data_IF_419684862365
#
_entry.id   IF_419684862365
#
_cell.length_a   1.000
_cell.length_b   1.000
_cell.length_c   1.000
_cell.angle_alpha   90.00
_cell.angle_beta   90.00
_cell.angle_gamma   90.00
#
_symmetry.space_group_name_H-M   'P 1'
#
loop_
_entity.id
_entity.type
_entity.pdbx_description
1 polymer ?
#
# COMPACT_ATOMS: atom_id res chain seq x y z
N UNK A 1 11.22 2.88 -2.39
CA UNK A 1 12.04 4.62 -2.92
C UNK A 1 12.36 5.23 -1.98
N UNK A 2 13.64 5.37 -1.41
CA UNK A 2 14.08 6.45 -0.54
C UNK A 2 14.88 7.73 -1.18
N UNK A 3 14.43 8.61 -1.83
CA UNK A 3 14.66 9.80 -2.08
C UNK A 3 14.06 10.41 -1.90
N UNK A 4 13.35 10.67 -0.69
CA UNK A 4 12.83 11.62 0.02
C UNK A 4 13.78 12.39 0.80
N UNK A 5 13.81 13.78 0.95
CA UNK A 5 14.95 14.33 1.81
C UNK A 5 14.17 14.39 3.07
N UNK A 6 14.77 14.32 4.20
CA UNK A 6 14.52 14.78 5.34
C UNK A 6 15.58 15.76 6.48
N UNK A 7 14.91 16.29 7.36
CA UNK A 7 15.50 17.49 7.94
C UNK A 7 15.34 17.19 9.33
N UNK A 8 16.49 16.77 9.62
CA UNK A 8 16.33 17.06 11.34
C UNK A 8 16.68 18.15 11.99
N UNK A 9 16.42 18.55 13.20
CA UNK A 9 15.74 19.44 14.15
C UNK A 9 17.39 20.43 14.15
N UNK A 10 18.23 19.49 13.72
CA UNK A 10 19.99 20.29 13.85
C UNK A 10 20.06 21.09 12.65
N UNK A 11 19.52 21.08 11.63
CA UNK A 11 19.45 21.82 10.37
C UNK A 11 20.24 20.56 9.17
N UNK A 12 20.16 21.28 8.46
CA UNK A 12 20.50 20.61 6.66
C UNK A 12 19.62 19.91 5.88
N UNK A 13 20.02 19.05 5.26
CA UNK A 13 19.12 17.80 4.43
C UNK A 13 19.82 17.44 4.00
N UNK A 14 19.43 15.91 3.80
CA UNK A 14 19.78 14.49 3.39
C UNK A 14 18.66 13.54 2.90
N UNK A 15 18.83 12.52 2.37
CA UNK A 15 17.97 11.34 2.06
C UNK A 15 17.70 10.70 2.86
N UNK A 16 16.34 10.33 2.90
CA UNK A 16 15.92 9.10 4.05
C UNK A 16 17.28 8.04 3.79
N UNK A 17 17.12 7.74 2.55
CA UNK A 17 18.23 6.40 2.23
C UNK A 17 19.39 6.35 2.84
N UNK A 18 20.38 7.68 2.44
CA UNK A 18 21.51 7.69 2.78
C UNK A 18 21.59 7.86 4.50
N UNK A 19 20.51 8.18 5.30
CA UNK A 19 20.55 8.06 6.51
C UNK A 19 20.40 6.87 7.52
N UNK A 20 19.35 5.95 6.91
CA UNK A 20 19.93 4.56 6.75
C UNK A 20 20.76 3.58 6.74
N UNK A 21 21.40 3.99 5.22
CA UNK A 21 22.87 3.65 4.94
C UNK A 21 23.85 3.94 6.52
N UNK A 22 23.67 5.35 6.67
CA UNK A 22 24.81 5.37 7.67
C UNK A 22 24.80 5.23 9.27
N UNK A 23 23.00 5.08 9.34
CA UNK A 23 22.53 5.02 11.07
C UNK A 23 21.55 3.94 11.19
N UNK A 24 21.29 2.48 10.17
CA UNK A 24 19.98 2.10 9.99
C UNK A 24 19.55 1.32 11.45
N UNK A 25 20.50 0.97 12.22
CA UNK A 25 20.13 0.13 13.66
C UNK A 25 19.39 1.47 14.45
N UNK A 26 20.14 2.67 14.58
CA UNK A 26 19.36 3.89 14.91
C UNK A 26 18.41 3.93 14.55
N UNK A 27 17.54 4.05 13.70
CA UNK A 27 16.58 4.71 13.06
C UNK A 27 15.65 3.74 13.07
N UNK A 28 15.64 2.39 12.57
CA UNK A 28 14.78 1.39 12.27
C UNK A 28 14.90 -0.25 13.47
N UNK A 29 15.89 0.12 14.14
CA UNK A 29 16.08 -0.60 14.93
C UNK A 29 17.46 -2.08 14.04
N UNK A 30 17.89 -2.50 14.99
CA UNK A 30 19.46 -3.82 15.00
C UNK A 30 18.29 -4.76 14.46
N UNK A 31 17.22 -5.30 14.54
CA UNK A 31 16.68 -6.46 13.88
C UNK A 31 16.21 -6.15 12.84
N UNK A 32 15.77 -5.49 12.64
CA UNK A 32 15.07 -4.70 10.99
C UNK A 32 16.11 -4.61 10.13
N UNK A 33 17.35 -4.23 10.57
CA UNK A 33 18.34 -4.40 9.71
C UNK A 33 19.29 -4.88 9.53
N UNK A 34 19.05 -6.32 10.63
CA UNK A 34 19.87 -7.58 10.19
C UNK A 34 18.98 -8.34 9.40
N UNK A 35 17.43 -8.60 9.65
CA UNK A 35 16.49 -9.47 8.96
C UNK A 35 16.62 -8.38 7.30
N UNK A 36 16.20 -7.46 6.86
CA UNK A 36 16.27 -6.65 6.05
C UNK A 36 16.86 -5.49 5.31
N UNK A 37 18.17 -5.20 6.17
CA UNK A 37 19.01 -4.58 5.25
C UNK A 37 18.47 -3.29 5.09
N UNK A 38 17.39 -2.73 5.35
CA UNK A 38 16.81 -1.14 5.23
C UNK A 38 15.44 -1.18 5.35
N UNK A 39 15.23 -0.07 4.89
CA UNK A 39 13.65 0.22 4.71
C UNK A 39 13.05 -0.14 3.19
N UNK A 40 12.11 -1.27 3.60
CA UNK A 40 11.67 -2.30 2.36
C UNK A 40 10.39 -1.86 2.00
N UNK A 41 9.84 -0.59 3.00
CA UNK A 41 8.57 -0.58 2.50
C UNK A 41 8.19 0.75 1.57
N UNK A 42 7.37 1.11 0.45
CA UNK A 42 7.06 2.25 -0.55
C UNK A 42 5.45 2.16 -0.23
N UNK A 43 5.20 3.38 0.50
CA UNK A 43 3.64 4.03 0.29
C UNK A 43 3.45 4.75 -0.83
N UNK A 44 2.71 4.82 -1.22
CA UNK A 44 2.26 5.92 -2.34
C UNK A 44 0.66 6.04 -2.48
N UNK A 45 -0.19 7.18 -3.19
CA UNK A 45 -1.31 7.01 -3.30
C UNK A 45 -1.06 6.66 -4.96
N UNK A 46 -2.77 6.92 -5.50
CA UNK A 46 -2.96 6.69 -7.18
C UNK A 46 -4.12 7.39 -6.50
N UNK A 47 -4.61 8.16 -7.77
CA UNK A 47 -5.91 8.58 -8.20
C UNK A 47 -6.74 8.27 -9.90
N UNK A 48 -6.60 7.30 -10.06
CA UNK A 48 -6.45 6.88 -11.18
C UNK A 48 -8.11 7.22 -12.01
N UNK A 49 -8.10 8.34 -13.17
CA UNK A 49 -9.09 8.61 -14.07
C UNK A 49 -9.68 7.87 -14.60
N UNK A 50 -8.98 6.15 -14.91
CA UNK A 50 -9.76 4.85 -15.70
C UNK A 50 -9.25 3.91 -14.90
N UNK A 51 -9.09 2.51 -15.48
CA UNK A 51 -8.74 1.47 -15.06
C UNK A 51 -7.71 1.40 -15.43
N UNK A 52 -6.32 0.91 -15.06
CA UNK A 52 -5.08 0.29 -15.46
C UNK A 52 -4.97 -1.20 -15.88
N UNK A 53 -4.53 -1.68 -17.05
CA UNK A 53 -4.48 -3.41 -17.19
C UNK A 53 -4.69 -4.03 -16.14
N UNK A 54 -5.70 -4.44 -16.16
CA UNK A 54 -5.82 -6.50 -14.90
C UNK A 54 -4.17 -6.89 -15.13
N UNK A 55 -3.53 -6.56 -14.42
CA UNK A 55 -2.39 -7.27 -14.37
C UNK A 55 -2.00 -8.09 -12.65
N UNK A 56 -0.97 -8.48 -12.76
CA UNK A 56 -0.46 -8.85 -11.48
C UNK A 56 0.96 -8.72 -10.75
N UNK A 57 1.41 -9.19 -9.56
CA UNK A 57 2.86 -8.72 -9.19
C UNK A 57 3.40 -10.20 -8.70
N UNK A 58 4.95 -10.47 -9.17
CA UNK A 58 5.62 -11.89 -9.04
C UNK A 58 5.39 -11.95 -7.49
N UNK A 59 5.61 -13.29 -7.20
CA UNK A 59 5.93 -13.84 -5.88
C UNK A 59 7.63 -13.62 -6.07
N UNK A 60 8.21 -13.89 -4.43
CA UNK A 60 9.44 -14.00 -4.36
C UNK A 60 10.52 -15.09 -5.06
N UNK A 61 9.59 -16.44 -5.49
CA UNK A 61 9.75 -17.31 -6.39
C UNK A 61 10.02 -16.92 -7.60
N UNK A 62 9.08 -16.42 -8.61
CA UNK A 62 9.25 -15.99 -9.58
C UNK A 62 10.36 -14.56 -9.66
N UNK A 63 9.84 -13.53 -8.99
CA UNK A 63 10.90 -12.56 -9.06
C UNK A 63 11.99 -12.79 -8.98
N UNK A 64 12.55 -13.72 -8.02
CA UNK A 64 13.99 -14.22 -8.13
C UNK A 64 14.79 -14.50 -9.22
N UNK A 65 14.20 -15.11 -10.18
CA UNK A 65 14.91 -15.54 -11.46
C UNK A 65 15.21 -14.52 -12.61
N UNK A 66 14.84 -13.64 -11.91
CA UNK A 66 15.37 -11.76 -12.67
C UNK A 66 15.83 -11.05 -11.82
N UNK A 67 16.12 -11.37 -10.91
CA UNK A 67 17.39 -10.50 -9.89
C UNK A 67 15.94 -9.53 -9.05
N UNK A 68 14.96 -10.13 -8.71
CA UNK A 68 14.32 -9.09 -7.87
C UNK A 68 13.62 -9.65 -6.39
N UNK A 69 12.79 -9.44 -5.68
CA UNK A 69 12.20 -9.64 -4.40
C UNK A 69 10.86 -9.49 -5.54
N UNK A 70 9.63 -10.51 -5.09
CA UNK A 70 8.34 -10.51 -4.86
C UNK A 70 7.73 -8.75 -4.13
N UNK A 71 6.72 -8.50 -4.69
CA UNK A 71 5.65 -7.56 -4.67
C UNK A 71 4.21 -7.62 -4.22
N UNK A 72 4.16 -8.06 -2.75
CA UNK A 72 2.70 -8.04 -2.01
C UNK A 72 2.74 -6.63 -1.87
N UNK A 73 1.11 -6.21 -2.05
CA UNK A 73 0.58 -4.73 -1.31
C UNK A 73 -0.64 -4.89 -0.87
N UNK A 74 -1.15 -3.99 -0.23
CA UNK A 74 -2.44 -3.64 -0.55
C UNK A 74 -2.67 -2.35 -0.42
N UNK A 75 -4.21 -2.33 -0.40
CA UNK A 75 -4.98 -0.69 -0.68
C UNK A 75 -6.17 -0.54 0.41
N UNK A 76 -6.13 0.81 1.08
CA UNK A 76 -7.02 1.32 1.31
C UNK A 76 -7.35 2.79 0.54
N UNK A 77 -8.54 2.98 1.29
CA UNK A 77 -9.39 4.22 0.38
C UNK A 77 -9.38 5.12 1.61
N UNK A 78 -8.61 6.13 1.81
CA UNK A 78 -8.79 6.92 2.67
C UNK A 78 -10.14 7.58 2.47
N UNK A 79 -11.29 7.97 3.42
CA UNK A 79 -12.44 8.60 3.50
C UNK A 79 -12.40 9.58 2.95
N UNK A 80 -10.76 10.73 3.73
CA UNK A 80 -10.64 12.43 3.11
C UNK A 80 -10.61 12.84 1.60
N UNK A 81 -10.47 11.53 0.93
CA UNK A 81 -9.93 11.87 -0.15
C UNK A 81 -11.08 11.14 -1.57
N UNK A 82 -11.97 10.54 -0.68
CA UNK A 82 -12.96 9.49 -1.22
C UNK A 82 -14.37 9.97 -1.43
N UNK A 83 -15.03 10.66 -2.51
CA UNK A 83 -16.41 10.44 -2.75
C UNK A 83 -16.83 10.05 -3.77
N UNK A 84 -18.13 9.22 -3.49
CA UNK A 84 -19.18 8.07 -3.89
C UNK A 84 -19.85 8.69 -4.63
N UNK A 85 -20.84 9.48 -4.46
CA UNK A 85 -22.07 10.17 -4.91
C UNK A 85 -21.95 10.24 -6.45
N UNK A 86 -21.28 10.52 -7.21
CA UNK A 86 -21.06 10.68 -8.71
C UNK A 86 -20.36 9.89 -9.16
N UNK A 87 -19.76 8.86 -8.98
CA UNK A 87 -18.68 7.59 -8.72
C UNK A 87 -19.21 6.01 -8.83
N UNK A 88 -19.56 5.50 -9.82
CA UNK A 88 -19.50 3.78 -9.37
C UNK A 88 -18.00 3.10 -8.93
N UNK A 89 -17.86 3.53 -7.74
CA UNK A 89 -16.69 3.03 -7.56
C UNK A 89 -16.50 1.70 -7.44
N UNK A 90 -15.63 0.79 -8.09
CA UNK A 90 -15.66 -0.30 -8.33
C UNK A 90 -13.71 -0.45 -8.25
N UNK A 91 -13.25 -1.68 -8.44
CA UNK A 91 -12.15 -2.38 -9.00
C UNK A 91 -12.02 -3.78 -8.91
N UNK A 92 -11.43 -4.43 -10.19
CA UNK A 92 -11.52 -5.79 -10.68
C UNK A 92 -10.14 -6.41 -9.35
N UNK A 93 -10.47 -8.15 -9.16
CA UNK A 93 -10.14 -8.52 -7.90
C UNK A 93 -10.13 -9.82 -8.52
N UNK A 94 -8.76 -11.00 -8.94
CA UNK A 94 -9.29 -12.39 -8.89
C UNK A 94 -10.28 -12.21 -10.09
N UNK A 95 -10.35 -13.71 -10.53
CA UNK A 95 -11.03 -14.05 -11.31
C UNK A 95 -12.51 -14.93 -11.00
N UNK A 96 -13.84 -15.14 -12.26
CA UNK A 96 -14.91 -15.80 -12.00
C UNK A 96 -14.55 -17.11 -11.08
N UNK A 97 -14.67 -17.50 -10.19
CA UNK A 97 -14.60 -18.94 -9.69
C UNK A 97 -14.69 -20.04 -10.70
N UNK A 98 -15.52 -20.02 -12.10
CA UNK A 98 -15.97 -21.10 -13.20
C UNK A 98 -14.90 -20.96 -14.34
N UNK A 99 -13.34 -19.95 -13.98
CA UNK A 99 -12.46 -19.73 -14.70
C UNK A 99 -11.51 -20.74 -15.01
N UNK A 100 -11.37 -21.56 -15.90
CA UNK A 100 -10.29 -22.23 -16.25
C UNK A 100 -8.61 -21.66 -16.83
N UNK A 101 -7.61 -22.37 -16.91
CA UNK A 101 -6.68 -21.74 -17.27
C UNK A 101 -6.42 -22.11 -18.67
N UNK A 102 -6.94 -22.56 -19.40
CA UNK A 102 -7.47 -22.82 -20.71
C UNK A 102 -8.27 -21.27 -21.09
N UNK A 103 -9.27 -21.19 -20.39
CA UNK A 103 -9.91 -19.80 -20.14
C UNK A 103 -8.50 -18.44 -20.44
N UNK A 104 -7.78 -18.41 -19.46
CA UNK A 104 -6.93 -17.61 -19.80
C UNK A 104 -5.46 -18.01 -21.08
N UNK A 105 -5.15 -19.12 -21.27
CA UNK A 105 -4.37 -19.26 -22.34
C UNK A 105 -5.23 -18.55 -23.25
N UNK A 106 -6.86 -18.52 -23.66
CA UNK A 106 -7.13 -18.09 -24.76
C UNK A 106 -7.03 -16.77 -25.01
N UNK A 107 -7.01 -15.78 -24.03
CA UNK A 107 -6.83 -14.66 -23.63
C UNK A 107 -5.53 -14.23 -23.73
N UNK A 108 -4.54 -15.23 -23.45
CA UNK A 108 -3.25 -14.44 -24.15
C UNK A 108 -2.91 -15.03 -25.33
N UNK A 109 -3.40 -15.85 -26.20
CA UNK A 109 -3.45 -16.33 -27.44
C UNK A 109 -4.47 -15.21 -28.51
N UNK A 110 -4.82 -14.50 -27.71
CA UNK A 110 -5.26 -13.13 -28.93
C UNK A 110 -4.90 -12.08 -28.61
N UNK A 111 -3.86 -11.88 -27.75
CA UNK A 111 -2.95 -10.39 -27.42
C UNK A 111 -2.74 -9.84 -28.30
N UNK A 112 -2.78 -10.03 -29.53
CA UNK A 112 -2.69 -8.67 -31.16
C UNK A 112 -3.68 -8.64 -32.04
N UNK A 113 -4.99 -8.89 -31.01
CA UNK A 113 -6.46 -8.63 -31.68
C UNK A 113 -7.38 -8.09 -30.79
N UNK A 114 -6.65 -6.84 -30.66
CA UNK A 114 -7.08 -6.30 -30.02
C UNK A 114 -7.74 -6.55 -28.26
N UNK A 115 -8.58 -6.10 -27.48
CA UNK A 115 -9.03 -6.75 -26.14
C UNK A 115 -9.10 -8.18 -26.50
N UNK A 116 -8.19 -8.64 -25.45
CA UNK A 116 -7.84 -10.09 -25.33
C UNK A 116 -9.25 -10.71 -24.62
N UNK A 117 -10.11 -9.71 -24.00
CA UNK A 117 -10.96 -10.48 -23.04
C UNK A 117 -10.92 -10.74 -21.93
N UNK A 118 -9.35 -10.98 -21.02
CA UNK A 118 -9.25 -11.50 -20.06
C UNK A 118 -10.01 -10.70 -18.18
N UNK A 119 -10.66 -9.77 -19.09
CA UNK A 119 -11.34 -8.26 -17.83
C UNK A 119 -12.97 -9.21 -17.94
N UNK A 120 -13.32 -10.43 -19.13
CA UNK A 120 -14.33 -10.92 -18.85
C UNK A 120 -14.83 -11.58 -17.86
N UNK A 121 -13.49 -12.12 -17.38
CA UNK A 121 -12.97 -13.50 -16.60
C UNK A 121 -12.78 -12.95 -15.15
N UNK A 122 -12.70 -11.71 -15.06
CA UNK A 122 -12.20 -10.97 -13.58
C UNK A 122 -13.76 -9.98 -12.75
N UNK A 123 -13.34 -10.20 -11.69
CA UNK A 123 -14.48 -10.20 -10.88
C UNK A 123 -14.61 -8.96 -10.50
N UNK A 124 -15.60 -7.65 -10.35
CA UNK A 124 -15.83 -6.55 -10.27
C UNK A 124 -15.97 -6.15 -8.89
N UNK A 125 -15.90 -5.81 -7.77
CA UNK A 125 -16.20 -5.30 -6.06
C UNK A 125 -16.51 -4.29 -6.35
N UNK A 126 -17.15 -3.72 -5.89
CA UNK A 126 -18.24 -2.30 -5.45
C UNK A 126 -16.95 -2.10 -4.02
N UNK A 127 -16.26 -0.79 -4.32
CA UNK A 127 -15.53 -0.09 -2.87
C UNK A 127 -16.35 0.66 -2.34
N UNK A 128 -15.42 0.33 -1.07
CA UNK A 128 -15.84 1.50 0.08
C UNK A 128 -15.00 2.44 0.98
N UNK A 129 -15.30 3.58 1.09
CA UNK A 129 -14.24 4.35 1.28
C UNK A 129 -14.03 4.10 3.26
N UNK A 130 -13.00 4.34 3.45
CA UNK A 130 -12.64 3.47 4.89
C UNK A 130 -12.39 1.94 4.58
N UNK A 131 -12.63 0.80 3.74
CA UNK A 131 -12.15 -0.22 3.90
C UNK A 131 -10.63 -0.70 2.75
N UNK A 132 -10.06 -1.67 2.57
CA UNK A 132 -8.63 -2.29 2.02
C UNK A 132 -9.71 -3.43 2.08
N UNK A 133 -8.15 -3.86 1.34
CA UNK A 133 -7.59 -4.83 0.37
C UNK A 133 -6.03 -5.72 0.56
N UNK A 134 -6.16 -6.93 1.10
CA UNK A 134 -5.06 -7.26 1.09
C UNK A 134 -4.54 -8.12 -0.42
N UNK A 135 -3.81 -7.61 -1.58
CA UNK A 135 -3.06 -8.29 -2.53
C UNK A 135 -2.09 -8.76 -2.47
N UNK A 136 -1.46 -9.87 -2.03
CA UNK A 136 -0.95 -11.27 -2.40
C UNK A 136 -0.29 -11.20 -4.20
N UNK A 137 0.76 -11.56 -4.04
CA UNK A 137 1.97 -11.54 -5.57
C UNK A 137 0.98 -13.00 -5.98
N UNK A 138 1.03 -12.74 -7.00
CA UNK A 138 0.45 -13.79 -8.19
C UNK A 138 -1.40 -13.45 -8.61
N UNK A 139 -1.96 -12.86 -7.36
CA UNK A 139 -3.11 -12.35 -7.80
C UNK A 139 -3.74 -11.30 -8.82
N UNK A 140 -4.50 -11.64 -9.46
CA UNK A 140 -4.96 -10.82 -10.92
C UNK A 140 -5.72 -9.24 -10.29
N UNK A 141 -5.20 -8.39 -10.56
CA UNK A 141 -6.14 -7.00 -9.99
C UNK A 141 -6.06 -5.79 -11.27
N UNK A 142 -6.73 -5.12 -11.29
CA UNK A 142 -7.09 -3.80 -11.53
C UNK A 142 -7.38 -2.89 -10.68
N UNK A 143 -6.83 -2.15 -9.91
CA UNK A 143 -7.01 -0.56 -9.07
C UNK A 143 -8.18 0.27 -10.40
N UNK A 144 -9.17 0.12 -9.48
CA UNK A 144 -10.38 0.97 -9.47
C UNK A 144 -10.22 2.52 -9.55
N UNK A 145 -11.82 2.96 -9.36
CA UNK A 145 -12.19 4.57 -9.64
C UNK A 145 -11.89 5.24 -8.37
N UNK A 146 -11.30 5.00 -6.75
CA UNK A 146 -11.34 5.52 -5.64
C UNK A 146 -9.51 5.61 -5.71
N UNK A 147 -9.14 7.05 -5.01
CA UNK A 147 -8.08 7.59 -4.31
C UNK A 147 -7.79 6.19 -3.59
N UNK A 148 -6.91 5.51 -3.83
CA UNK A 148 -5.64 4.48 -3.15
C UNK A 148 -4.50 4.92 -2.78
N UNK A 149 -4.82 4.64 -1.42
CA UNK A 149 -3.48 4.58 -0.68
C UNK A 149 -2.77 3.24 -0.40
N UNK A 150 -1.45 2.83 -0.85
CA UNK A 150 -0.70 1.78 -1.08
C UNK A 150 0.60 1.55 -0.77
N UNK A 151 0.34 1.08 0.54
CA UNK A 151 1.21 0.26 1.15
C UNK A 151 2.04 -1.09 0.41
N UNK A 152 3.33 -0.94 -0.16
CA UNK A 152 3.62 -2.41 -0.83
C UNK A 152 5.37 -2.52 -0.22
N UNK A 153 5.95 -3.66 -0.44
CA UNK A 153 7.40 -4.28 -0.89
C UNK A 153 8.05 -2.90 -2.00
N UNK A 154 8.91 -2.19 -1.53
CA UNK A 154 9.95 -1.75 -2.76
C UNK A 154 10.39 -2.68 -3.22
N UNK A 155 9.31 -2.76 -4.50
CA UNK A 155 9.61 -3.78 -5.31
C UNK A 155 8.58 -3.19 -6.60
N UNK A 156 9.16 -2.88 -7.78
CA UNK A 156 8.60 -3.00 -9.00
C UNK A 156 8.26 -4.03 -9.83
N UNK A 157 8.27 -5.33 -10.12
CA UNK A 157 7.49 -6.72 -10.28
C UNK A 157 6.46 -6.16 -11.14
N UNK A 158 5.96 -6.34 -12.23
CA UNK A 158 4.82 -6.73 -12.95
C UNK A 158 4.50 -7.30 -13.95
N UNK A 159 3.22 -8.18 -14.41
CA UNK A 159 2.72 -8.71 -15.48
C UNK A 159 1.82 -8.10 -15.95
N UNK A 160 1.50 -7.34 -17.01
CA UNK A 160 0.20 -7.17 -17.66
C UNK A 160 -0.86 -7.82 -17.96
N UNK A 161 -1.74 -8.52 -17.94
CA UNK A 161 -2.33 -9.67 -18.59
C UNK A 161 -3.51 -9.21 -19.27
N UNK A 162 -3.50 -7.85 -19.70
CA UNK A 162 -4.75 -7.03 -20.03
C UNK A 162 -4.34 -6.63 -21.60
N UNK A 163 -4.23 -6.73 -22.54
CA UNK A 163 -3.92 -6.34 -23.97
C UNK A 163 -4.25 -5.12 -24.33
N UNK A 164 -5.44 -4.84 -23.82
CA UNK A 164 -6.23 -3.35 -24.26
C UNK A 164 -6.93 -2.68 -23.35
N UNK A 165 -6.67 -1.41 -22.66
CA UNK A 165 -7.77 -1.59 -21.76
C UNK A 165 -8.23 0.18 -22.10
N UNK A 166 -9.49 0.74 -22.21
CA UNK A 166 -10.13 2.00 -22.55
C UNK A 166 -9.19 2.82 -24.20
N UNK A 167 -8.78 1.83 -25.00
CA UNK A 167 -8.42 1.92 -26.48
C UNK A 167 -6.79 2.10 -26.01
N UNK A 168 -6.77 1.83 -25.06
CA UNK A 168 -4.74 2.16 -24.59
C UNK A 168 -4.55 0.49 -25.31
N UNK A 169 -3.37 0.60 -25.98
CA UNK A 169 -2.52 -0.84 -26.53
C UNK A 169 -1.72 -1.12 -25.32
N UNK A 170 -1.54 -2.42 -24.65
CA UNK A 170 -0.18 -2.61 -24.12
C UNK A 170 0.18 -3.41 -24.77
N UNK A 171 1.68 -3.64 -24.48
CA UNK A 171 2.65 -4.12 -25.69
C UNK A 171 2.65 -5.65 -24.78
N UNK A 172 3.36 -6.72 -25.33
CA UNK A 172 3.66 -7.94 -24.87
C UNK A 172 4.54 -8.06 -23.60
N UNK A 173 5.66 -6.69 -23.96
CA UNK A 173 6.88 -6.73 -23.40
C UNK A 173 6.51 -6.31 -21.77
N UNK A 174 5.49 -5.78 -21.81
CA UNK A 174 4.52 -5.37 -20.26
C UNK A 174 3.82 -6.36 -19.47
N UNK A 175 3.32 -7.55 -20.34
CA UNK A 175 3.25 -9.29 -19.91
C UNK A 175 4.65 -9.37 -18.88
N UNK A 176 5.61 -9.55 -20.29
CA UNK A 176 6.77 -10.42 -20.17
C UNK A 176 8.16 -9.20 -19.12
N UNK A 177 7.78 -7.91 -18.70
CA UNK A 177 8.97 -7.43 -18.11
C UNK A 177 9.57 -8.19 -17.25
N UNK A 178 8.89 -8.50 -16.48
CA UNK A 178 10.03 -9.22 -15.23
C UNK A 178 9.80 -11.14 -15.58
N UNK A 179 10.16 -11.53 -16.48
CA UNK A 179 10.05 -12.84 -16.95
C UNK A 179 11.20 -12.97 -18.00
N UNK A 180 11.75 -14.34 -17.45
CA UNK A 180 13.05 -14.60 -18.18
C UNK A 180 12.70 -15.15 -19.61
N UNK A 181 14.04 -14.16 -20.21
CA UNK A 181 14.01 -14.66 -21.84
C UNK A 181 13.74 -15.70 -22.29
N UNK A 182 14.21 -16.42 -21.81
CA UNK A 182 13.59 -18.22 -21.94
C UNK A 182 12.17 -18.98 -22.23
N UNK A 183 11.44 -17.38 -20.99
CA UNK A 183 9.85 -17.83 -20.80
C UNK A 183 9.06 -16.62 -21.46
N UNK A 184 9.66 -16.03 -22.03
CA UNK A 184 8.62 -15.14 -22.48
C UNK A 184 7.81 -15.55 -23.80
N UNK A 185 7.67 -16.21 -24.26
CA UNK A 185 6.67 -16.81 -25.25
C UNK A 185 5.74 -18.02 -24.53
N UNK A 186 6.41 -18.52 -23.54
CA UNK A 186 5.68 -19.69 -23.03
C UNK A 186 4.15 -19.52 -22.08
N UNK A 187 3.70 -19.67 -22.32
CA UNK A 187 2.40 -19.54 -22.14
C UNK A 187 1.97 -19.78 -20.72
N UNK A 188 2.30 -21.16 -20.96
CA UNK A 188 2.03 -21.85 -19.39
C UNK A 188 2.97 -21.86 -18.11
N UNK A 189 4.08 -21.24 -18.72
CA UNK A 189 4.99 -20.24 -17.54
C UNK A 189 4.10 -19.30 -16.99
N UNK A 190 3.87 -18.44 -17.80
CA UNK A 190 2.75 -16.85 -17.60
C UNK A 190 2.07 -17.08 -16.74
N UNK A 191 0.99 -18.34 -16.71
CA UNK A 191 -0.01 -18.90 -16.20
C UNK A 191 0.41 -18.91 -15.28
N UNK A 192 0.96 -19.84 -14.65
CA UNK A 192 1.90 -20.37 -13.47
C UNK A 192 2.51 -19.45 -12.58
N UNK A 193 2.61 -17.96 -13.13
CA UNK A 193 2.91 -17.28 -12.05
C UNK A 193 1.93 -16.78 -11.31
N UNK A 194 0.55 -17.12 -11.97
CA UNK A 194 -0.45 -16.54 -11.27
C UNK A 194 -0.87 -17.89 -9.59
N UNK A 195 -1.26 -16.94 -8.70
CA UNK A 195 -1.65 -17.93 -7.78
C UNK A 195 -3.26 -18.02 -7.97
N UNK A 196 -3.03 -19.44 -8.69
CA UNK A 196 -4.60 -19.83 -9.51
C UNK A 196 -5.59 -19.94 -8.37
N UNK A 197 -5.11 -20.69 -6.74
CA UNK A 197 -5.92 -21.56 -6.07
C UNK A 197 -6.89 -20.04 -5.32
N UNK A 198 -5.71 -18.78 -4.89
CA UNK A 198 -6.16 -17.69 -4.94
C UNK A 198 -7.20 -16.81 -5.98
N UNK A 199 -6.80 -17.04 -6.84
CA UNK A 199 -7.97 -16.69 -7.89
C UNK A 199 -9.18 -16.83 -8.26
N UNK A 200 -9.29 -17.87 -8.13
CA UNK A 200 -10.57 -18.21 -8.37
C UNK A 200 -11.57 -18.77 -7.40
N UNK A 201 -11.00 -18.36 -5.84
CA UNK A 201 -11.28 -18.47 -4.50
C UNK A 201 -13.04 -18.14 -4.82
N UNK A 202 -13.81 -18.94 -4.64
CA UNK A 202 -15.55 -18.33 -4.23
C UNK A 202 -15.98 -17.14 -3.27
N UNK A 203 -14.81 -17.26 -1.95
CA UNK A 203 -14.66 -16.45 -1.16
C UNK A 203 -13.73 -15.58 -1.27
N UNK A 204 -13.14 -14.88 -2.31
CA UNK A 204 -11.97 -13.79 -2.63
C UNK A 204 -12.03 -12.65 -1.88
N UNK A 205 -12.55 -12.29 -1.91
CA UNK A 205 -13.74 -10.90 -0.94
C UNK A 205 -13.36 -11.29 0.52
N UNK A 206 -14.11 -12.07 1.13
CA UNK A 206 -14.48 -12.93 2.11
C UNK A 206 -12.46 -12.67 3.04
N UNK A 207 -11.90 -13.29 2.00
CA UNK A 207 -10.04 -13.48 2.35
C UNK A 207 -8.78 -12.21 2.20
N UNK A 208 -9.22 -11.56 1.68
CA UNK A 208 -8.76 -10.40 0.93
C UNK A 208 -9.74 -9.10 1.58
N UNK A 209 -10.34 -8.59 1.34
CA UNK A 209 -10.95 -7.50 2.17
C UNK A 209 -10.71 -7.24 3.19
N UNK A 210 -10.04 -6.16 3.63
CA UNK A 210 -9.65 -5.72 5.32
C UNK A 210 -10.66 -4.40 5.79
N UNK A 211 -11.31 -4.65 6.91
CA UNK A 211 -11.89 -3.51 7.66
C UNK A 211 -11.28 -2.74 8.85
N UNK A 212 -11.10 -1.21 8.81
CA UNK A 212 -10.19 -0.72 10.24
C UNK A 212 -10.78 -1.66 11.16
N UNK A 213 -9.57 -1.96 11.86
CA UNK A 213 -9.72 -2.40 13.46
C UNK A 213 -8.89 -1.69 14.43
N UNK A 214 -10.17 -1.47 15.33
CA UNK A 214 -9.45 -0.39 16.86
C UNK A 214 -8.40 -1.09 17.22
N UNK A 215 -7.20 -0.08 17.50
CA UNK A 215 -5.95 -0.81 18.17
C UNK A 215 -6.22 -0.86 19.87
N UNK A 216 -7.56 -0.12 20.20
CA UNK A 216 -7.87 -0.71 21.87
C UNK A 216 -9.21 0.06 21.67
N UNK A 217 -10.43 0.16 22.71
CA UNK A 217 -11.25 0.22 22.95
C UNK A 217 -11.51 1.91 22.01
N UNK A 218 -12.62 2.04 21.80
CA UNK A 218 -12.56 3.57 21.34
C UNK A 218 -12.93 4.59 22.14
N UNK A 219 -13.91 3.83 22.64
CA UNK A 219 -14.13 5.04 24.33
C UNK A 219 -12.97 5.49 24.85
N UNK A 220 -12.09 4.56 25.37
CA UNK A 220 -10.69 4.97 26.05
C UNK A 220 -10.17 5.69 24.64
N UNK A 221 -9.87 5.48 23.91
CA UNK A 221 -8.95 6.39 22.98
C UNK A 221 -9.62 7.73 23.38
N UNK A 222 -10.96 7.87 22.70
CA UNK A 222 -11.62 9.36 22.34
C UNK A 222 -11.30 9.97 23.83
N UNK A 223 -11.22 9.52 25.23
CA UNK A 223 -11.02 10.07 26.54
C UNK A 223 -9.68 10.17 26.47
N UNK A 224 -8.78 10.05 25.73
CA UNK A 224 -7.59 10.27 26.01
C UNK A 224 -7.30 11.26 24.47
N UNK A 225 -8.54 11.42 23.80
CA UNK A 225 -8.34 12.52 22.77
C UNK A 225 -7.93 12.23 21.49
N UNK A 226 -7.62 10.81 21.14
CA UNK A 226 -7.12 10.48 19.75
C UNK A 226 -7.98 9.30 19.34
N UNK A 227 -8.05 8.80 18.23
CA UNK A 227 -8.61 7.22 17.49
C UNK A 227 -7.12 6.94 16.93
N UNK A 228 -7.39 5.38 17.48
CA UNK A 228 -6.28 4.64 16.28
C UNK A 228 -6.88 3.55 15.32
N UNK A 229 -6.70 3.16 14.42
CA UNK A 229 -7.17 1.78 13.68
C UNK A 229 -6.17 1.21 12.96
N UNK A 230 -6.33 0.29 13.01
CA UNK A 230 -5.13 -0.98 11.92
C UNK A 230 -6.18 -0.72 10.70
N UNK A 231 -5.60 -0.54 9.82
CA UNK A 231 -6.19 -0.46 7.92
C UNK A 231 -5.66 -1.43 7.07
N UNK A 232 -4.42 -1.57 7.56
CA UNK A 232 -3.48 -2.38 6.69
C UNK A 232 -2.66 -3.43 7.73
N UNK A 233 -2.86 -4.61 7.30
CA UNK A 233 -2.93 -6.25 8.63
C UNK A 233 -2.79 -7.50 8.15
N UNK A 234 -1.85 -8.46 8.76
CA UNK A 234 -2.48 -9.55 8.39
C UNK A 234 -1.35 -10.23 7.23
N UNK A 235 -0.12 -9.03 6.77
CA UNK A 235 0.82 -9.74 6.17
C UNK A 235 2.33 -9.82 7.03
N UNK A 236 3.30 -10.65 6.49
CA UNK A 236 4.68 -9.94 7.16
C UNK A 236 5.72 -8.64 6.88
N UNK A 237 4.78 -8.34 6.00
CA UNK A 237 5.72 -7.23 5.02
C UNK A 237 5.29 -6.35 5.15
N UNK A 238 4.38 -5.49 5.87
CA UNK A 238 3.79 -4.18 6.29
C UNK A 238 2.98 -4.24 7.52
N UNK A 239 2.32 -2.90 7.46
CA UNK A 239 1.60 -2.68 8.59
C UNK A 239 1.23 -1.40 8.01
N UNK A 240 -0.15 -0.93 8.71
CA UNK A 240 -0.43 0.66 8.32
C UNK A 240 -1.28 0.43 9.24
N UNK A 241 -1.54 1.77 10.23
CA UNK A 241 -2.87 2.56 10.77
C UNK A 241 -2.97 3.73 10.60
N UNK A 242 -4.53 3.84 10.36
CA UNK A 242 -5.10 5.21 10.75
C UNK A 242 -4.83 5.97 12.12
N UNK A 243 -4.89 7.30 11.96
CA UNK A 243 -4.90 8.33 13.64
C UNK A 243 -5.72 9.25 13.67
N UNK A 244 -5.98 9.68 14.30
CA UNK A 244 -7.02 10.97 14.02
C UNK A 244 -6.67 11.42 15.83
N UNK A 245 -6.06 12.76 16.08
CA UNK A 245 -6.21 13.64 17.00
C UNK A 245 -7.40 14.37 16.89
N UNK A 246 -8.69 14.03 18.34
CA UNK A 246 -9.78 15.01 17.95
C UNK A 246 -9.15 16.34 18.33
N UNK A 247 -9.96 17.34 17.46
CA UNK A 247 -10.50 19.15 17.94
C UNK A 247 -9.55 19.35 19.63
N UNK A 248 -8.41 20.18 19.36
CA UNK A 248 -7.97 20.40 20.58
C UNK A 248 -7.82 20.28 21.66
N UNK A 249 -7.38 18.71 21.27
CA UNK A 249 -6.55 17.47 22.10
C UNK A 249 -5.28 17.35 21.45
N UNK A 250 -4.65 16.60 22.65
CA UNK A 250 -3.37 16.04 21.97
C UNK A 250 -3.10 15.06 22.72
N UNK A 251 -2.47 14.01 22.21
CA UNK A 251 -2.24 12.63 22.93
C UNK A 251 -0.48 11.81 22.59
N UNK A 252 -0.06 10.79 23.61
CA UNK A 252 1.36 10.73 23.35
C UNK A 252 0.95 9.24 22.83
N UNK A 253 1.49 8.96 21.36
CA UNK A 253 1.37 7.60 20.86
C UNK A 253 2.24 6.73 20.81
N UNK A 254 2.21 5.33 21.32
CA UNK A 254 3.36 4.71 21.38
C UNK A 254 2.99 3.81 20.45
N UNK A 255 4.29 3.15 19.33
CA UNK A 255 4.74 1.89 18.53
C UNK A 255 5.75 0.95 18.97
N UNK A 256 5.66 0.10 18.68
CA UNK A 256 7.09 -0.71 19.15
C UNK A 256 7.93 -0.87 17.76
N UNK A 257 7.78 0.00 16.60
CA UNK A 257 8.29 -0.12 15.50
C UNK A 257 8.64 1.75 14.87
N UNK A 258 9.98 1.55 14.19
CA UNK A 258 9.80 2.76 13.21
C UNK A 258 8.17 2.89 12.24
N UNK A 259 8.38 3.99 11.69
CA UNK A 259 7.04 4.47 10.59
C UNK A 259 7.20 5.64 10.45
N UNK A 260 6.76 5.91 8.92
CA UNK A 260 6.88 6.82 8.38
C UNK A 260 5.28 7.07 8.14
N UNK A 261 4.76 8.97 8.34
CA UNK A 261 3.64 9.32 8.44
C UNK A 261 3.35 9.96 7.13
N UNK A 262 1.87 10.18 6.79
CA UNK A 262 1.04 10.97 5.71
C UNK A 262 -0.06 11.47 6.33
N UNK A 263 -0.17 12.82 5.96
CA UNK A 263 -1.25 14.14 7.09
C UNK A 263 -2.44 13.35 5.49
N UNK A 264 -3.39 13.35 6.11
CA UNK A 264 -4.35 13.23 5.32
C UNK A 264 -6.19 14.18 5.23
N UNK A 265 -5.39 15.08 6.35
CA UNK A 265 -6.83 15.70 7.03
C UNK A 265 -6.03 16.62 8.30
N UNK A 266 -6.11 18.28 8.25
CA UNK A 266 -5.86 19.11 9.06
C UNK A 266 -4.59 19.71 8.99
N UNK A 267 -4.02 20.09 10.55
CA UNK A 267 -3.02 20.70 10.42
C UNK A 267 -2.94 20.22 12.24
N UNK A 268 -1.01 20.68 12.72
CA UNK A 268 -1.16 20.18 13.99
C UNK A 268 0.76 19.88 14.37
N UNK A 269 0.87 19.40 15.24
CA UNK A 269 2.29 19.25 15.13
C UNK A 269 2.60 17.65 15.91
N UNK A 270 3.45 17.06 15.64
CA UNK A 270 4.38 15.97 15.91
C UNK A 270 5.91 16.02 16.47
N UNK A 271 5.99 15.67 17.33
CA UNK A 271 7.20 15.88 18.22
C UNK A 271 7.65 17.44 17.94
N UNK A 272 6.94 18.15 18.42
CA UNK A 272 7.20 19.56 17.72
C UNK A 272 7.39 19.84 16.67
N UNK A 273 7.20 18.77 15.73
CA UNK A 273 7.69 19.74 14.07
C UNK A 273 6.20 19.89 13.63
N UNK A 274 6.05 20.89 12.82
CA UNK A 274 4.52 21.29 12.21
C UNK A 274 4.34 20.28 11.18
N UNK A 275 2.79 20.11 11.57
CA UNK A 275 2.14 19.33 10.31
C UNK A 275 0.68 20.17 9.31
N UNK A 276 0.73 19.74 8.89
CA UNK A 276 -0.36 20.19 7.50
C UNK A 276 -0.87 19.73 6.47
N UNK A 277 -1.77 19.35 5.66
CA UNK A 277 -2.34 19.36 4.45
C UNK A 277 -3.91 20.20 4.42
N UNK A 278 -3.50 20.61 3.11
CA UNK A 278 -2.94 20.61 1.86
C UNK A 278 -1.21 21.43 2.03
N UNK A 279 -0.12 20.69 2.12
CA UNK A 279 1.06 21.51 2.17
C UNK A 279 1.29 21.69 0.75
N UNK A 280 1.74 22.82 1.37
CA UNK A 280 2.06 24.10 -0.40
C UNK A 280 4.03 23.32 -0.64
N UNK A 281 3.87 23.00 -2.02
CA UNK A 281 4.62 22.25 -2.50
C UNK A 281 5.87 23.73 -3.07
N UNK A 282 7.07 24.07 -2.52
CA UNK A 282 7.79 24.88 -3.09
C UNK A 282 9.53 23.74 -3.30
N UNK A 283 9.87 24.90 -4.40
CA UNK A 283 11.36 24.01 -4.53
C UNK A 283 12.26 24.13 -3.78
N UNK A 284 12.80 23.49 -3.83
CA UNK A 284 14.16 23.39 -2.70
C UNK A 284 13.26 23.19 -0.93
N UNK A 285 12.39 22.84 -0.55
CA UNK A 285 11.68 23.23 0.58
C UNK A 285 10.60 22.06 0.89
N UNK A 286 11.01 21.70 1.94
CA UNK A 286 9.86 20.39 2.44
C UNK A 286 8.71 20.70 2.86
N UNK A 287 7.99 19.30 2.50
CA UNK A 287 6.64 19.92 3.07
C UNK A 287 6.10 19.27 4.34
N UNK A 288 4.98 19.78 4.89
CA UNK A 288 4.98 19.64 6.23
C UNK A 288 3.88 17.98 6.45
N UNK A 289 3.57 17.85 5.58
CA UNK A 289 2.37 16.36 4.98
C UNK A 289 2.85 14.97 5.47
N UNK A 290 4.59 15.12 5.48
CA UNK A 290 4.99 13.43 5.89
C UNK A 290 6.12 13.79 6.88
N UNK A 291 6.54 12.84 7.79
CA UNK A 291 7.75 12.72 8.58
C UNK A 291 7.91 11.52 8.71
N UNK A 292 8.72 11.21 9.31
CA UNK A 292 9.79 9.68 9.49
C UNK A 292 9.76 9.69 11.01
N UNK A 293 9.26 9.05 11.70
CA UNK A 293 9.73 8.42 13.33
C UNK A 293 10.59 7.06 13.27
N UNK A 294 11.65 7.46 14.24
CA UNK A 294 12.36 6.30 14.29
C UNK A 294 12.24 5.59 15.75
N UNK A 295 12.66 4.16 15.44
CA UNK A 295 12.58 3.05 16.36
C UNK A 295 12.55 3.76 17.83
N UNK A 296 13.64 4.16 18.24
CA UNK A 296 13.55 4.55 19.86
C UNK A 296 12.50 5.52 19.89
N UNK A 297 12.18 7.10 18.88
CA UNK A 297 11.37 7.64 19.36
C UNK A 297 10.01 7.42 19.58
N UNK A 298 9.47 5.96 18.72
CA UNK A 298 8.08 5.93 18.56
C UNK A 298 8.04 5.06 19.82
N UNK A 299 9.02 3.95 20.40
CA UNK A 299 8.79 3.35 21.67
C UNK A 299 8.84 4.23 22.58
N UNK A 300 9.43 5.63 22.55
CA UNK A 300 9.66 6.37 24.06
C UNK A 300 8.08 6.96 23.85
N UNK A 301 7.43 7.15 22.31
CA UNK A 301 6.19 7.89 22.61
C UNK A 301 6.23 8.95 22.13
N UNK A 302 5.84 9.34 20.60
CA UNK A 302 5.20 10.48 20.81
C UNK A 302 4.22 11.54 20.71
N UNK A 303 4.61 12.71 21.20
CA UNK A 303 3.05 13.34 21.32
C UNK A 303 2.69 14.45 19.93
N UNK A 304 1.35 14.42 19.82
CA UNK A 304 0.73 14.94 18.80
C UNK A 304 0.16 15.63 18.94
N UNK A 305 -0.13 16.95 18.57
CA UNK A 305 -1.35 18.33 18.95
C UNK A 305 -1.86 18.43 17.81
N UNK A 306 -3.45 18.44 18.05
CA UNK A 306 -4.16 18.92 17.06
C UNK A 306 -4.64 20.74 17.75
N UNK A 307 -4.71 21.86 17.68
CA UNK A 307 -4.81 23.16 18.00
C UNK A 307 -6.46 23.73 17.25
N UNK A 308 -6.87 22.97 15.90
CA UNK A 308 -7.92 23.15 15.26
C UNK A 308 -9.03 22.88 16.74
N UNK A 309 -10.16 23.96 16.61
CA UNK A 309 -11.14 24.03 17.19
C UNK A 309 -12.34 23.11 16.76
N UNK A 310 -12.56 22.91 15.49
CA UNK A 310 -13.52 21.86 14.45
C UNK A 310 -12.89 20.76 13.93
N UNK A 311 -11.75 21.07 13.31
CA UNK A 311 -11.38 19.73 12.15
C UNK A 311 -10.11 18.67 13.19
N UNK A 312 -10.67 17.65 12.84
CA UNK A 312 -9.57 16.76 13.37
C UNK A 312 -8.67 16.54 12.55
N UNK A 313 -7.20 16.24 13.02
CA UNK A 313 -5.75 15.88 12.51
C UNK A 313 -6.03 14.57 11.70
N UNK A 314 -6.25 13.95 11.06
CA UNK A 314 -6.15 12.76 10.80
C UNK A 314 -4.34 12.52 9.42
N UNK A 315 -3.74 10.49 10.38
CA UNK A 315 -2.87 10.84 9.57
C UNK A 315 -2.57 8.94 9.33
N UNK A 316 -1.85 8.70 8.07
CA UNK A 316 -1.58 7.16 8.27
C UNK A 316 -0.19 7.11 8.17
N UNK A 317 -0.58 6.32 9.25
CA UNK A 317 0.96 5.42 9.87
C UNK A 317 1.48 4.14 8.87
N UNK A 318 2.89 4.16 8.80
CA UNK A 318 3.46 2.88 7.56
C UNK A 318 4.25 2.38 8.41
N UNK A 319 4.33 1.20 9.00
CA UNK A 319 5.23 0.20 9.57
C UNK A 319 5.85 -0.65 8.21
N UNK A 320 7.38 -0.85 8.76
CA UNK A 320 8.42 -1.53 7.51
C UNK A 320 7.97 -2.90 8.15
N UNK A 321 8.37 -4.45 7.69
CA UNK A 321 8.76 -5.60 7.70
C UNK A 321 8.57 -5.60 9.48
N UNK A 322 8.29 -6.42 10.23
CA UNK A 322 8.45 -7.19 11.32
C UNK A 322 8.00 -6.15 12.80
N UNK A 323 6.96 -5.19 12.12
CA UNK A 323 6.38 -4.75 13.35
C UNK A 323 5.45 -5.67 14.32
N UNK A 324 6.25 -5.90 15.95
CA UNK A 324 5.91 -6.76 16.62
C UNK A 324 3.94 -6.45 17.23
N UNK A 325 3.94 -4.95 17.11
CA UNK A 325 1.96 -4.82 17.03
C UNK A 325 1.11 -5.10 15.89
N UNK A 326 1.66 -5.38 14.90
CA UNK A 326 0.87 -5.96 13.82
C UNK A 326 0.00 -7.29 13.77
N UNK A 327 -1.23 -6.83 13.87
CA UNK A 327 -2.35 -7.79 13.95
C UNK A 327 -2.01 -9.19 13.04
N UNK A 328 -2.30 -10.34 13.29
CA UNK A 328 -2.64 -10.88 11.92
C UNK A 328 -3.82 -11.26 11.32
N UNK A 329 -3.79 -11.60 10.17
CA UNK A 329 -5.72 -11.70 9.48
C UNK A 329 -6.18 -13.18 10.65
N UNK A 330 -7.09 -13.11 10.87
CA UNK A 330 -8.47 -13.57 11.45
C UNK A 330 -8.63 -14.21 10.35
N UNK A 331 -7.91 -15.57 9.81
CA UNK A 331 -8.67 -16.51 9.47
C UNK A 331 -10.37 -16.81 9.81
N UNK A 332 -11.18 -16.46 9.12
CA UNK A 332 -12.34 -17.16 9.42
C UNK A 332 -12.81 -18.21 8.53
#
# INVERSE_FOLDING_TARGET
MLFRSVRPKSGGKFLLKEAVEAAGDLLLGATVMEREGGWNLLCKFFDNMGPIPHHMHQSDAFAKLVGHRGKPEAYYFPPQYNQIQNNFPHTYMGLEPGTTKEDIRRCLEKWNQGDNGIIFHARAYRLEPGAGWQIDPGILHAPGSLVTYEPQVNSDVFAMFQSEVEGRIVGWDLLTKDVPEAHKKDLDFLISMLDWEANVNPRFGESNKTFPRPVNPIESMNAEGYVEKWITYGTPYYSAKELTILPKRSATVVDSAAYGVIVTQGYGTIGGQPLSTPSMIRFGEMTEDEVFVTADVAKAGVRIENPSASDPLVMLKHFGPGNPDAKPLIKK
#
